data_IF_453099035561
#
_entry.id   IF_453099035561
#
_cell.length_a   1.000
_cell.length_b   1.000
_cell.length_c   1.000
_cell.angle_alpha   90.00
_cell.angle_beta   90.00
_cell.angle_gamma   90.00
#
_symmetry.space_group_name_H-M   'P 1'
#
loop_
_entity.id
_entity.type
_entity.pdbx_description
1 polymer ?
#
# COMPACT_ATOMS: atom_id res chain seq x y z
N UNK A 1 -8.73 -0.49 33.45
CA UNK A 1 -9.05 0.03 32.49
C UNK A 1 -7.84 -0.46 30.99
N UNK A 2 -7.45 -0.66 31.05
CA UNK A 2 -6.30 -0.85 29.93
C UNK A 2 -7.00 -0.42 28.43
N UNK A 3 -6.68 0.75 27.88
CA UNK A 3 -7.59 1.63 27.26
C UNK A 3 -6.66 1.04 26.08
N UNK A 4 -7.19 -0.03 25.16
CA UNK A 4 -6.62 0.04 24.04
C UNK A 4 -6.73 0.77 22.74
N UNK A 5 -5.53 1.30 22.01
CA UNK A 5 -5.48 2.39 21.04
C UNK A 5 -6.42 2.27 20.03
N UNK A 6 -7.69 1.74 20.08
CA UNK A 6 -8.62 1.69 19.64
C UNK A 6 -9.29 3.09 18.77
N UNK A 7 -7.91 2.93 17.71
CA UNK A 7 -8.01 4.19 16.27
C UNK A 7 -9.53 3.59 15.66
N UNK A 8 -10.36 3.96 16.19
CA UNK A 8 -11.98 4.52 15.60
C UNK A 8 -11.35 5.49 14.29
N UNK A 9 -11.16 5.35 13.32
CA UNK A 9 -11.00 6.21 12.26
C UNK A 9 -12.52 6.44 11.98
N UNK A 10 -12.56 8.10 12.32
CA UNK A 10 -13.79 8.73 12.95
C UNK A 10 -14.68 9.65 10.88
N UNK A 11 -13.71 8.67 10.80
CA UNK A 11 -13.98 10.22 9.25
C UNK A 11 -15.49 9.45 8.02
N UNK A 12 -15.70 8.30 8.29
CA UNK A 12 -16.69 7.97 7.45
C UNK A 12 -17.97 7.36 7.49
N UNK A 13 -18.04 8.54 8.49
CA UNK A 13 -20.03 8.49 8.54
C UNK A 13 -21.06 9.15 7.77
N UNK A 14 -20.28 8.27 6.34
CA UNK A 14 -21.60 9.28 5.20
C UNK A 14 -22.89 7.81 5.47
N UNK A 15 -23.56 8.00 5.90
CA UNK A 15 -24.92 7.04 6.11
C UNK A 15 -25.84 7.57 4.37
N UNK A 16 -25.38 6.51 3.60
CA UNK A 16 -25.81 6.40 2.31
C UNK A 16 -27.11 5.33 2.67
N UNK A 17 -28.37 5.55 3.18
CA UNK A 17 -29.64 4.92 3.12
C UNK A 17 -30.33 4.50 1.49
N UNK A 18 -30.07 4.00 0.86
CA UNK A 18 -30.23 3.63 -0.35
C UNK A 18 -31.30 2.02 0.20
N UNK A 19 -32.75 2.98 0.23
CA UNK A 19 -34.21 1.90 -0.25
C UNK A 19 -33.82 1.50 -1.27
N UNK A 20 -34.24 0.23 -1.46
CA UNK A 20 -34.15 -1.19 -2.13
C UNK A 20 -35.45 -1.22 -2.83
N UNK A 21 -35.88 -0.01 -3.81
CA UNK A 21 -36.79 -0.27 -4.88
C UNK A 21 -36.27 -1.99 -5.98
N UNK A 22 -37.58 -2.51 -6.05
CA UNK A 22 -37.43 -3.69 -6.66
C UNK A 22 -38.06 -3.28 -8.27
N UNK A 23 -37.32 -3.37 -9.62
CA UNK A 23 -37.78 -3.15 -10.99
C UNK A 23 -37.51 -4.50 -11.48
N UNK A 24 -37.98 -5.25 -12.65
CA UNK A 24 -38.82 -6.23 -13.12
C UNK A 24 -38.02 -7.37 -13.96
N UNK A 25 -39.09 -8.65 -13.52
CA UNK A 25 -38.50 -9.90 -14.79
C UNK A 25 -39.57 -9.59 -16.10
N UNK A 26 -38.35 -9.84 -17.24
CA UNK A 26 -38.43 -10.00 -18.53
C UNK A 26 -37.33 -10.37 -19.57
N UNK A 27 -37.20 -11.97 -19.80
CA UNK A 27 -36.36 -12.28 -21.19
C UNK A 27 -36.82 -11.70 -22.13
N UNK A 28 -35.92 -11.66 -23.40
CA UNK A 28 -35.59 -12.86 -24.28
C UNK A 28 -34.53 -14.00 -24.19
N UNK A 29 -34.93 -15.13 -24.43
CA UNK A 29 -33.91 -15.75 -25.19
C UNK A 29 -34.06 -15.75 -26.24
N UNK A 30 -32.35 -15.50 -27.41
CA UNK A 30 -31.71 -15.81 -28.35
C UNK A 30 -31.28 -16.49 -28.72
N UNK A 31 -31.92 -18.21 -29.98
CA UNK A 31 -31.23 -19.39 -30.44
C UNK A 31 -30.53 -18.70 -31.78
N UNK A 32 -29.12 -18.60 -31.86
CA UNK A 32 -28.32 -19.34 -33.21
C UNK A 32 -27.51 -19.59 -33.05
N UNK A 33 -27.63 -20.85 -33.61
CA UNK A 33 -26.47 -21.96 -33.91
C UNK A 33 -25.27 -21.68 -34.70
N UNK A 34 -24.63 -21.99 -34.83
CA UNK A 34 -23.18 -21.31 -35.89
C UNK A 34 -21.77 -22.75 -35.85
N UNK A 35 -22.58 -23.84 -35.91
CA UNK A 35 -21.02 -25.10 -36.05
C UNK A 35 -20.19 -24.40 -37.11
N UNK A 36 -18.77 -24.26 -37.09
CA UNK A 36 -17.87 -24.61 -37.99
C UNK A 36 -17.02 -25.34 -36.69
N UNK A 37 -16.37 -26.62 -37.91
CA UNK A 37 -14.89 -27.09 -37.38
C UNK A 37 -14.29 -27.00 -38.80
N UNK A 38 -13.34 -26.90 -38.53
CA UNK A 38 -12.09 -27.01 -39.49
C UNK A 38 -10.76 -26.97 -39.10
N UNK A 39 -10.42 -28.34 -38.31
CA UNK A 39 -8.93 -29.12 -38.89
C UNK A 39 -7.51 -28.55 -38.78
N UNK A 40 -7.14 -29.33 -37.98
CA UNK A 40 -5.64 -29.53 -37.46
C UNK A 40 -4.73 -29.65 -38.66
N UNK A 41 -4.19 -28.69 -38.96
CA UNK A 41 -2.79 -29.75 -40.01
C UNK A 41 -1.71 -29.90 -38.85
N UNK A 42 -1.15 -31.46 -38.53
CA UNK A 42 -0.09 -31.77 -38.13
C UNK A 42 1.08 -32.22 -39.15
N UNK A 43 2.32 -32.29 -38.92
CA UNK A 43 3.07 -33.13 -39.84
C UNK A 43 3.71 -32.18 -40.82
N UNK A 44 5.24 -31.96 -40.97
CA UNK A 44 6.04 -33.12 -40.78
C UNK A 44 7.74 -32.85 -40.41
N UNK A 45 8.58 -33.60 -39.66
CA UNK A 45 9.94 -33.10 -39.48
C UNK A 45 10.97 -33.59 -40.55
N UNK A 46 12.06 -32.99 -41.11
CA UNK A 46 13.10 -33.47 -41.15
C UNK A 46 14.21 -33.22 -40.44
N UNK A 47 15.01 -34.11 -40.36
CA UNK A 47 16.34 -34.01 -39.72
C UNK A 47 17.87 -33.68 -40.47
N UNK A 48 18.79 -33.23 -39.21
CA UNK A 48 20.32 -33.35 -39.62
C UNK A 48 21.21 -32.25 -40.28
N UNK A 49 21.96 -31.60 -40.16
CA UNK A 49 23.17 -31.05 -40.08
C UNK A 49 24.01 -30.35 -38.92
N UNK A 50 24.98 -30.99 -38.38
CA UNK A 50 26.27 -31.51 -38.95
C UNK A 50 27.59 -30.18 -39.11
N UNK A 51 28.10 -30.05 -38.07
CA UNK A 51 28.65 -28.91 -38.22
C UNK A 51 29.44 -28.05 -36.96
N UNK A 52 30.47 -28.70 -36.21
CA UNK A 52 31.37 -28.65 -35.11
C UNK A 52 32.14 -27.07 -35.46
N UNK A 53 31.62 -26.51 -34.62
CA UNK A 53 32.48 -25.19 -34.74
C UNK A 53 33.14 -24.98 -33.31
N UNK A 54 34.53 -25.03 -33.49
CA UNK A 54 35.95 -25.15 -32.32
C UNK A 54 35.62 -23.99 -31.27
N UNK A 55 34.98 -24.38 -30.18
CA UNK A 55 35.52 -23.73 -28.97
C UNK A 55 35.91 -22.82 -28.97
N UNK A 56 36.89 -21.93 -29.34
CA UNK A 56 37.45 -20.22 -28.79
C UNK A 56 37.02 -19.89 -27.81
N UNK A 57 37.98 -20.49 -26.21
CA UNK A 57 37.95 -19.80 -25.12
C UNK A 57 37.83 -18.56 -25.38
N UNK A 58 36.58 -18.02 -25.23
CA UNK A 58 36.55 -16.34 -25.09
C UNK A 58 36.77 -16.51 -23.19
N UNK A 59 37.82 -16.24 -22.99
CA UNK A 59 38.04 -16.22 -21.52
C UNK A 59 37.31 -14.86 -20.87
N UNK A 60 36.42 -14.96 -20.80
CA UNK A 60 35.39 -14.26 -20.50
C UNK A 60 35.63 -13.68 -18.75
N UNK A 61 36.83 -12.60 -18.72
CA UNK A 61 36.61 -12.28 -17.24
C UNK A 61 35.34 -11.66 -16.87
N UNK A 62 34.13 -12.61 -16.02
CA UNK A 62 33.31 -12.20 -15.15
C UNK A 62 33.76 -11.24 -13.83
N UNK A 63 33.93 -9.87 -14.40
CA UNK A 63 34.07 -8.77 -13.92
C UNK A 63 32.40 -9.00 -12.98
N UNK A 64 32.59 -9.52 -11.63
CA UNK A 64 31.42 -9.05 -10.98
C UNK A 64 31.24 -8.00 -10.51
N UNK A 65 31.20 -6.78 -10.91
CA UNK A 65 30.73 -5.43 -10.93
C UNK A 65 28.99 -6.04 -9.91
N UNK A 66 28.99 -6.03 -8.97
CA UNK A 66 27.88 -6.18 -8.01
C UNK A 66 27.66 -4.95 -7.73
N UNK A 67 26.68 -4.16 -8.87
CA UNK A 67 26.26 -2.65 -8.19
C UNK A 67 24.90 -2.89 -7.43
N UNK A 68 25.49 -3.29 -6.15
CA UNK A 68 24.59 -3.22 -5.10
C UNK A 68 24.16 -2.21 -4.46
N UNK A 69 23.58 -1.04 -5.81
CA UNK A 69 23.45 0.14 -4.67
C UNK A 69 22.05 -0.19 -4.03
N UNK A 70 22.29 -0.99 -3.01
CA UNK A 70 20.82 -0.68 -1.98
C UNK A 70 20.59 0.76 -1.89
N UNK A 71 19.65 1.31 -2.25
CA UNK A 71 19.20 2.16 -2.07
C UNK A 71 19.07 2.57 -0.28
N UNK A 72 19.53 3.31 0.16
CA UNK A 72 19.92 3.64 2.01
C UNK A 72 18.51 3.36 2.53
N UNK A 73 17.46 3.56 2.15
CA UNK A 73 15.81 3.04 2.76
C UNK A 73 15.80 1.30 3.03
N UNK A 74 16.69 0.65 1.59
CA UNK A 74 16.73 -0.87 1.97
C UNK A 74 17.67 -1.87 3.08
N UNK A 75 18.18 -0.60 3.70
CA UNK A 75 19.34 -1.21 4.50
C UNK A 75 18.66 -0.40 5.88
N UNK A 76 17.96 0.32 6.02
CA UNK A 76 17.37 0.74 7.49
C UNK A 76 17.46 -0.64 8.27
N UNK A 77 17.47 -0.80 9.38
CA UNK A 77 16.78 -1.44 10.29
C UNK A 77 15.76 -1.56 11.28
N UNK A 78 14.71 -2.13 11.06
CA UNK A 78 13.63 -2.16 12.18
C UNK A 78 13.45 -3.34 12.74
N UNK A 79 12.62 -3.65 14.14
CA UNK A 79 12.27 -4.72 14.49
C UNK A 79 11.32 -4.60 15.68
N UNK A 80 10.63 -5.81 16.56
CA UNK A 80 9.42 -5.47 17.36
C UNK A 80 9.75 -4.60 18.40
N UNK A 81 11.20 -4.41 18.48
CA UNK A 81 11.39 -3.40 19.52
C UNK A 81 11.95 -1.67 19.62
N UNK A 82 11.50 -1.70 17.91
CA UNK A 82 11.44 0.24 17.31
C UNK A 82 10.47 0.69 18.02
N UNK A 83 9.69 1.74 18.14
CA UNK A 83 9.22 2.80 18.44
C UNK A 83 8.08 2.86 17.17
N UNK A 84 6.69 2.71 17.59
CA UNK A 84 5.71 3.06 16.12
C UNK A 84 5.94 4.42 15.44
N UNK A 85 6.04 5.26 16.53
CA UNK A 85 6.58 6.68 15.86
C UNK A 85 7.54 6.79 14.85
N UNK A 86 8.70 5.93 14.99
CA UNK A 86 10.00 5.64 14.39
C UNK A 86 9.76 4.84 12.81
N UNK A 87 8.75 3.48 13.28
CA UNK A 87 7.57 2.68 12.54
C UNK A 87 7.09 3.55 11.58
N UNK A 88 6.21 4.68 12.06
CA UNK A 88 5.52 5.62 11.30
C UNK A 88 6.35 6.36 10.15
N UNK A 89 7.20 6.61 10.43
CA UNK A 89 8.61 7.65 10.08
C UNK A 89 8.93 6.90 9.19
N UNK A 90 9.16 5.70 8.91
CA UNK A 90 10.02 4.65 8.24
C UNK A 90 8.77 4.31 7.19
N UNK A 91 7.66 4.47 7.56
CA UNK A 91 6.48 3.90 6.75
C UNK A 91 6.34 5.62 5.73
N UNK A 92 6.51 6.62 6.01
CA UNK A 92 6.24 7.74 5.36
C UNK A 92 7.36 7.76 4.26
N UNK A 93 9.19 7.48 4.85
CA UNK A 93 9.83 7.52 3.85
C UNK A 93 9.77 6.70 2.87
N UNK A 94 9.01 4.96 3.31
CA UNK A 94 8.69 3.99 2.03
C UNK A 94 7.91 4.84 0.70
N UNK A 95 7.08 5.42 1.60
CA UNK A 95 5.90 5.65 0.61
C UNK A 95 6.35 6.98 -0.36
N UNK A 96 6.85 8.06 0.12
CA UNK A 96 7.63 8.91 -0.25
C UNK A 96 8.55 8.53 -1.73
N UNK A 97 9.67 7.43 -1.10
CA UNK A 97 9.96 7.00 -2.46
C UNK A 97 9.44 6.42 -3.18
N UNK A 98 8.82 5.13 -2.64
CA UNK A 98 7.95 4.67 -4.02
C UNK A 98 6.76 5.55 -4.41
N UNK A 99 6.49 6.17 -4.80
CA UNK A 99 5.68 7.62 -5.87
C UNK A 99 6.86 7.80 -6.41
N UNK A 100 8.31 8.87 -6.45
CA UNK A 100 9.22 8.89 -6.85
C UNK A 100 9.79 8.13 -7.75
N UNK A 101 10.03 6.92 -7.64
CA UNK A 101 10.93 5.71 -8.30
C UNK A 101 10.22 5.12 -9.14
N UNK A 102 10.60 5.08 -10.10
CA UNK A 102 10.79 4.51 -11.58
C UNK A 102 11.23 3.12 -11.74
N UNK A 103 12.14 2.78 -10.97
CA UNK A 103 12.69 1.13 -11.39
C UNK A 103 11.74 0.15 -10.41
N UNK A 104 11.28 -0.62 -11.07
CA UNK A 104 10.01 -1.85 -10.49
C UNK A 104 10.27 -2.54 -9.56
N UNK A 105 12.23 -2.71 -10.01
CA UNK A 105 12.91 -3.58 -8.88
C UNK A 105 13.04 -2.89 -7.09
N UNK A 106 13.03 -1.74 -7.09
CA UNK A 106 13.14 -0.83 -6.44
C UNK A 106 11.83 -0.96 -5.13
N UNK A 107 10.65 -0.21 -6.06
CA UNK A 107 9.44 -0.37 -5.96
C UNK A 107 8.92 -1.47 -5.58
N UNK A 108 9.65 -2.94 -6.05
CA UNK A 108 8.96 -4.20 -5.82
C UNK A 108 9.53 -4.44 -3.72
N UNK A 109 10.93 -3.89 -3.80
CA UNK A 109 11.83 -3.82 -2.75
C UNK A 109 11.05 -2.76 -1.25
N UNK A 110 10.49 -1.59 -2.03
CA UNK A 110 10.09 -0.82 -0.77
C UNK A 110 8.64 -1.44 -0.63
N UNK A 111 7.96 -2.07 -1.41
CA UNK A 111 6.52 -2.51 -0.52
C UNK A 111 7.13 -3.69 0.15
N UNK A 112 7.83 -4.30 -0.01
CA UNK A 112 7.71 -5.51 0.35
C UNK A 112 8.60 -5.18 2.28
N UNK A 113 9.49 -4.08 2.09
CA UNK A 113 9.54 -3.24 3.44
C UNK A 113 8.38 -2.40 3.86
N UNK A 114 7.74 -2.04 3.40
CA UNK A 114 6.53 -1.55 3.90
C UNK A 114 5.46 -2.40 4.44
N UNK A 115 5.32 -3.66 3.81
CA UNK A 115 4.58 -4.67 4.10
C UNK A 115 5.08 -5.13 5.86
N UNK A 116 6.66 -5.38 6.27
CA UNK A 116 6.71 -5.92 7.22
C UNK A 116 6.99 -4.88 7.95
N UNK A 117 6.77 -3.21 8.00
CA UNK A 117 7.02 -2.45 8.86
C UNK A 117 5.41 -2.30 9.14
N UNK A 118 4.55 -2.13 8.34
CA UNK A 118 3.10 -2.38 8.77
C UNK A 118 2.52 -3.80 9.72
N UNK A 119 3.42 -4.65 8.97
CA UNK A 119 3.00 -5.97 10.08
C UNK A 119 3.36 -5.53 11.79
N UNK A 120 4.67 -5.45 12.04
CA UNK A 120 5.24 -5.05 12.71
C UNK A 120 4.35 -4.36 13.66
N UNK A 121 3.75 -3.19 13.19
CA UNK A 121 2.57 -1.80 13.85
C UNK A 121 1.74 -2.53 14.06
N UNK A 122 0.82 -3.11 13.56
CA UNK A 122 -0.68 -3.82 13.60
C UNK A 122 -0.71 -4.35 14.57
N UNK A 123 0.63 -5.21 15.86
CA UNK A 123 0.08 -5.35 16.60
C UNK A 123 0.19 -4.73 17.89
N UNK A 124 1.24 -2.97 17.95
CA UNK A 124 1.30 -2.14 18.59
C UNK A 124 0.23 -1.35 18.72
N UNK A 125 -0.64 -1.07 17.97
CA UNK A 125 -2.03 -0.56 17.31
C UNK A 125 -2.61 -0.99 19.09
N UNK A 126 -2.52 -2.06 19.51
CA UNK A 126 -3.71 -2.55 20.39
C UNK A 126 -3.12 -2.25 21.70
N UNK A 127 -1.48 -2.03 21.92
CA UNK A 127 -0.75 -1.72 22.98
C UNK A 127 -0.97 -0.50 23.59
N UNK A 128 -0.68 -0.73 24.94
CA UNK A 128 -1.08 0.46 25.64
C UNK A 128 0.56 1.84 25.07
N UNK A 129 -0.09 3.10 25.39
CA UNK A 129 1.54 3.87 24.78
C UNK A 129 2.19 4.00 26.00
N UNK A 130 3.90 3.49 25.34
CA UNK A 130 5.04 3.67 26.12
C UNK A 130 5.24 5.09 26.37
N UNK A 131 5.68 4.93 28.25
CA UNK A 131 5.28 6.07 28.87
C UNK A 131 6.52 6.94 28.32
N UNK A 132 7.74 6.64 27.56
CA UNK A 132 8.95 7.71 26.98
C UNK A 132 8.01 7.96 25.56
N UNK A 133 7.19 7.67 24.94
CA UNK A 133 6.70 8.73 23.93
C UNK A 133 5.35 9.54 24.59
N UNK A 134 4.94 9.83 25.15
CA UNK A 134 3.88 10.63 26.08
C UNK A 134 4.43 11.63 25.71
N UNK A 135 6.07 12.57 26.06
CA UNK A 135 6.39 13.34 26.26
C UNK A 135 6.06 13.97 24.67
N UNK A 136 6.67 13.29 23.98
CA UNK A 136 6.69 13.57 22.30
C UNK A 136 4.86 13.92 21.37
N UNK A 137 3.98 13.13 22.49
CA UNK A 137 2.78 13.00 21.63
C UNK A 137 1.79 14.34 22.51
N UNK A 138 2.33 14.60 23.56
CA UNK A 138 2.39 16.23 24.03
C UNK A 138 2.57 17.59 23.57
N UNK A 139 1.53 18.07 23.00
CA UNK A 139 1.42 19.25 22.65
C UNK A 139 1.13 20.31 23.74
N UNK A 140 1.54 21.91 23.33
CA UNK A 140 1.37 23.18 24.09
C UNK A 140 0.04 23.53 23.35
N UNK A 141 -0.34 23.39 21.94
CA UNK A 141 -1.32 23.94 21.54
C UNK A 141 -2.16 22.79 20.98
N UNK A 142 -3.34 23.12 20.92
CA UNK A 142 -4.58 22.58 20.51
C UNK A 142 -4.38 22.57 18.87
N UNK A 143 -4.00 21.06 18.69
CA UNK A 143 -4.29 20.79 17.31
C UNK A 143 -5.16 21.12 15.85
N UNK A 144 -4.80 21.56 15.09
CA UNK A 144 -5.87 21.90 13.83
C UNK A 144 -6.22 20.50 13.36
N UNK A 145 -7.42 21.03 13.78
CA UNK A 145 -8.30 18.96 12.99
C UNK A 145 -8.40 19.61 11.53
N UNK A 146 -7.01 19.05 10.59
CA UNK A 146 -7.24 18.89 9.92
C UNK A 146 -7.35 17.43 9.05
N UNK A 147 -8.33 17.32 8.32
CA UNK A 147 -8.37 15.27 7.73
C UNK A 147 -7.15 15.19 6.65
N UNK A 148 -6.87 14.09 7.39
CA UNK A 148 -5.21 13.61 6.70
C UNK A 148 -5.40 13.14 5.26
N UNK A 149 -6.61 12.44 5.13
CA UNK A 149 -7.02 11.54 3.76
C UNK A 149 -8.06 12.52 3.43
N UNK A 150 -7.68 13.25 2.44
CA UNK A 150 -8.79 14.29 1.32
C UNK A 150 -8.26 14.28 -0.02
N UNK A 151 -8.49 13.34 -0.86
CA UNK A 151 -8.43 13.37 -2.06
C UNK A 151 -9.62 13.84 -2.75
N UNK A 152 -9.26 14.24 -4.12
CA UNK A 152 -10.65 15.37 -4.83
C UNK A 152 -11.54 13.96 -5.21
N UNK A 153 -12.81 14.24 -5.24
CA UNK A 153 -13.44 13.30 -6.17
C UNK A 153 -12.98 12.32 -6.94
N UNK A 154 -12.64 13.16 -8.39
CA UNK A 154 -11.58 12.52 -9.38
C UNK A 154 -10.65 11.13 -8.83
N UNK A 155 -9.98 11.38 -8.30
CA UNK A 155 -8.77 10.49 -7.52
C UNK A 155 -9.71 9.32 -6.36
N UNK A 156 -10.66 9.62 -5.92
CA UNK A 156 -11.96 8.94 -5.12
C UNK A 156 -11.92 7.75 -6.10
N UNK A 157 -12.95 8.61 -7.24
CA UNK A 157 -13.79 7.58 -8.27
C UNK A 157 -12.35 6.66 -8.43
N UNK A 158 -11.04 7.28 -9.08
CA UNK A 158 -10.40 6.66 -9.91
C UNK A 158 -9.75 5.31 -8.95
N UNK A 159 -9.24 5.52 -7.77
CA UNK A 159 -8.87 5.05 -6.94
C UNK A 159 -10.40 3.61 -6.85
N UNK A 160 -11.24 3.87 -6.28
CA UNK A 160 -12.58 3.49 -6.69
C UNK A 160 -12.75 2.23 -7.59
N UNK A 161 -12.18 2.52 -8.67
CA UNK A 161 -12.83 1.99 -10.51
C UNK A 161 -11.53 1.14 -9.94
N UNK A 162 -10.03 1.30 -9.70
CA UNK A 162 -9.06 0.53 -9.68
C UNK A 162 -9.15 -0.90 -8.74
N UNK A 163 -9.44 -0.31 -7.68
CA UNK A 163 -9.82 -1.19 -6.48
C UNK A 163 -10.73 -2.36 -7.15
N UNK A 164 -12.14 -1.94 -7.44
CA UNK A 164 -12.83 -3.08 -8.06
C UNK A 164 -12.84 -3.77 -9.33
N UNK A 165 -11.80 -3.01 -9.97
CA UNK A 165 -11.01 -3.92 -11.09
C UNK A 165 -10.15 -5.21 -10.63
N UNK A 166 -9.14 -4.74 -10.05
CA UNK A 166 -8.30 -5.84 -8.63
C UNK A 166 -9.15 -6.36 -8.62
N UNK A 167 -10.06 -6.46 -7.44
CA UNK A 167 -10.89 -7.53 -7.28
C UNK A 167 -11.84 -8.27 -7.93
N UNK A 168 -11.90 -8.21 -9.16
CA UNK A 168 -12.75 -9.07 -10.15
C UNK A 168 -12.10 -9.53 -11.16
N UNK A 169 -10.82 -9.91 -10.42
CA UNK A 169 -9.61 -10.52 -11.06
C UNK A 169 -8.57 -10.45 -12.29
N UNK A 170 -9.03 -8.77 -12.83
CA UNK A 170 -8.19 -8.80 -13.77
C UNK A 170 -6.74 -8.17 -13.44
N UNK A 171 -5.75 -8.52 -14.25
CA UNK A 171 -4.46 -8.78 -14.26
C UNK A 171 -3.98 -7.05 -13.94
N UNK A 172 -3.04 -6.59 -13.03
CA UNK A 172 -2.55 -5.05 -13.02
C UNK A 172 -2.08 -4.79 -13.93
N UNK A 173 -2.83 -3.63 -14.55
CA UNK A 173 -2.32 -3.09 -15.68
C UNK A 173 -0.96 -2.01 -15.12
N UNK A 174 -0.14 -1.18 -16.04
CA UNK A 174 0.63 -0.57 -15.77
C UNK A 174 0.14 0.67 -14.95
N UNK A 175 -0.87 1.37 -15.88
CA UNK A 175 -1.62 2.10 -15.64
C UNK A 175 -2.80 2.06 -14.09
N UNK A 176 -3.42 0.72 -13.40
CA UNK A 176 -3.75 0.57 -11.98
C UNK A 176 -2.73 0.87 -11.42
N UNK A 177 -1.56 0.03 -11.25
CA UNK A 177 -0.16 0.02 -10.75
C UNK A 177 0.13 1.55 -10.05
N UNK A 178 0.21 2.30 -10.63
CA UNK A 178 0.45 4.16 -10.05
C UNK A 178 -1.00 4.31 -10.00
N UNK A 179 -2.12 4.31 -10.18
CA UNK A 179 -2.87 4.60 -9.06
C UNK A 179 -3.24 4.04 -7.71
N UNK A 180 -3.18 2.42 -8.01
CA UNK A 180 -2.44 1.87 -6.41
C UNK A 180 -1.73 2.49 -5.38
N UNK A 181 -0.38 2.70 -6.20
CA UNK A 181 1.16 3.35 -5.63
C UNK A 181 0.32 4.63 -5.09
N UNK A 182 -0.15 5.65 -5.85
CA UNK A 182 -0.51 6.64 -5.40
C UNK A 182 -1.58 6.63 -3.62
N UNK A 183 -2.52 5.66 -3.87
CA UNK A 183 -3.59 5.09 -2.90
C UNK A 183 -2.86 4.92 -1.96
N UNK A 184 -2.14 3.66 -2.05
CA UNK A 184 -1.35 3.05 -0.60
C UNK A 184 -0.44 4.03 -0.44
N UNK A 185 0.34 5.12 -0.87
CA UNK A 185 0.94 6.37 -0.16
C UNK A 185 0.23 7.16 0.75
N UNK A 186 -0.61 7.75 0.34
CA UNK A 186 -1.91 8.47 0.93
C UNK A 186 -2.04 7.95 2.01
N UNK A 187 -2.17 6.39 2.22
CA UNK A 187 -3.29 5.84 2.93
C UNK A 187 -2.17 5.96 4.39
N UNK A 188 -0.76 5.49 3.59
CA UNK A 188 0.33 4.87 4.62
C UNK A 188 0.90 7.01 5.62
N UNK A 189 1.04 8.08 4.53
CA UNK A 189 1.25 9.22 5.14
C UNK A 189 -0.11 9.59 6.40
N UNK A 190 -1.39 8.98 5.84
CA UNK A 190 -2.51 9.39 6.74
C UNK A 190 -2.22 8.50 8.04
N UNK A 191 -2.02 7.21 7.76
CA UNK A 191 -2.07 6.36 8.90
C UNK A 191 -0.40 7.10 10.09
N UNK A 192 0.54 7.44 9.54
CA UNK A 192 1.48 7.50 9.83
C UNK A 192 1.40 8.98 11.14
N UNK A 193 0.65 10.13 10.03
CA UNK A 193 0.39 11.37 11.00
C UNK A 193 -0.73 10.73 11.79
N UNK A 194 -1.57 10.00 11.65
CA UNK A 194 -2.76 9.30 13.00
C UNK A 194 -1.75 8.77 13.92
N UNK A 195 -0.85 7.97 13.85
CA UNK A 195 0.48 7.87 14.60
C UNK A 195 1.29 8.56 15.28
N UNK A 196 1.69 9.23 14.74
CA UNK A 196 2.19 10.68 15.14
C UNK A 196 1.79 11.79 15.83
N UNK A 197 0.26 11.81 16.17
CA UNK A 197 -0.53 12.93 16.28
C UNK A 197 -0.49 13.02 17.42
N UNK A 198 -0.65 14.31 18.19
CA UNK A 198 -0.93 14.58 19.49
C UNK A 198 -2.04 14.26 20.55
N UNK A 199 -1.82 13.42 21.14
CA UNK A 199 -3.01 12.97 21.93
C UNK A 199 -3.09 13.77 23.58
N UNK A 200 -2.26 14.65 23.72
CA UNK A 200 -2.14 15.27 25.00
C UNK A 200 -1.92 16.57 24.44
N UNK A 201 -2.61 17.53 25.94
CA UNK A 201 -2.14 18.71 25.42
C UNK A 201 -1.93 19.62 26.64
N UNK A 202 -0.75 20.61 27.12
CA UNK A 202 -0.02 20.83 28.77
C UNK A 202 -1.29 21.94 28.79
N UNK A 203 -1.62 21.71 30.02
CA UNK A 203 -2.29 23.04 30.08
C UNK A 203 -1.83 23.50 31.44
N UNK A 204 -2.87 24.58 32.05
CA UNK A 204 -1.82 24.88 34.00
C UNK A 204 -2.43 24.09 35.03
N UNK A 205 -3.36 23.11 34.42
CA UNK A 205 -3.42 22.50 35.79
C UNK A 205 -2.71 20.67 35.48
N UNK A 206 -1.93 20.77 34.40
CA UNK A 206 -0.92 19.77 33.82
C UNK A 206 -1.72 19.05 32.58
N UNK A 207 -0.96 17.68 32.41
CA UNK A 207 -1.07 16.93 31.06
C UNK A 207 -2.51 16.44 30.67
N UNK A 208 -3.30 17.15 29.99
CA UNK A 208 -4.66 16.41 29.59
C UNK A 208 -4.89 15.85 28.78
N UNK A 209 -6.31 14.76 27.83
CA UNK A 209 -6.08 14.43 26.70
C UNK A 209 -7.08 15.48 26.07
N UNK A 210 -6.28 15.75 24.19
CA UNK A 210 -7.26 16.56 23.79
C UNK A 210 -8.64 16.47 22.78
N UNK A 211 -9.10 14.73 23.30
CA UNK A 211 -10.94 14.68 23.48
C UNK A 211 -11.30 14.94 24.81
N UNK A 212 -11.03 15.14 25.78
CA UNK A 212 -11.64 15.64 26.71
C UNK A 212 -11.90 17.00 26.74
N UNK A 213 -10.57 17.68 26.18
CA UNK A 213 -10.92 19.56 26.46
C UNK A 213 -11.34 19.87 24.73
N UNK A 214 -11.87 19.18 23.89
CA UNK A 214 -12.54 19.32 22.89
C UNK A 214 -14.35 18.96 22.87
N UNK A 215 -14.32 17.87 23.90
CA UNK A 215 -15.79 17.74 23.88
C UNK A 215 -16.74 18.61 24.73
#
# INVERSE_FOLDING_TARGET
MTRLRLFLCCAFGYISMVGWTRAPQGAPVSSMAGKVNLVQSTTRGIDLSGGGFKNHILEAATMATIPTQTHPLLSVPFNAATDFTVLASHCENFAETLIESDDPALRLALCGRLAACLALLRPTLNDPIPPHLIESLTTDTLPASSPCFDPGSELLCDYSLTLAQLLTGQALLPTMEQTLTGLLCELVWCFAAELKAPRWIRTADGVKFIDEVTA
#
